data_IF_424117842053
#
_entry.id   IF_424117842053
#
_cell.length_a   1.000
_cell.length_b   1.000
_cell.length_c   1.000
_cell.angle_alpha   90.00
_cell.angle_beta   90.00
_cell.angle_gamma   90.00
#
_symmetry.space_group_name_H-M   'P 1'
#
loop_
_entity.id
_entity.type
_entity.pdbx_description
1 polymer ?
#
# COMPACT_ATOMS: atom_id res chain seq x y z
N UNK A 1 39.16 -30.19 8.10
CA UNK A 1 39.07 -30.20 6.59
C UNK A 1 37.09 -30.07 6.20
N UNK A 2 36.45 -30.12 7.58
CA UNK A 2 34.72 -29.72 6.88
C UNK A 2 34.36 -27.74 6.63
N UNK A 3 35.36 -27.43 7.99
CA UNK A 3 35.10 -26.02 7.87
C UNK A 3 35.26 -24.86 6.83
N UNK A 4 36.20 -25.67 6.06
CA UNK A 4 36.81 -24.17 4.83
C UNK A 4 35.67 -24.81 3.64
N UNK A 5 35.43 -26.34 3.34
CA UNK A 5 34.43 -26.38 2.48
C UNK A 5 32.95 -26.06 2.59
N UNK A 6 32.47 -25.70 3.90
CA UNK A 6 31.00 -24.98 3.96
C UNK A 6 30.93 -23.60 3.85
N UNK A 7 32.19 -22.74 4.36
CA UNK A 7 32.89 -21.82 4.02
C UNK A 7 32.52 -20.88 2.31
N UNK A 8 33.30 -21.98 1.87
CA UNK A 8 33.64 -21.48 0.10
C UNK A 8 32.05 -21.09 -0.40
N UNK A 9 31.34 -23.32 -0.13
CA UNK A 9 30.09 -23.48 -0.48
C UNK A 9 28.62 -21.68 0.06
N UNK A 10 29.01 -21.38 0.99
CA UNK A 10 28.21 -20.18 1.52
C UNK A 10 28.50 -19.18 0.96
N UNK A 11 29.75 -18.25 0.78
CA UNK A 11 30.44 -17.61 -0.38
C UNK A 11 29.68 -17.45 -1.54
N UNK A 12 29.94 -18.71 -2.02
CA UNK A 12 29.17 -18.97 -3.60
C UNK A 12 27.88 -19.04 -3.49
N UNK A 13 27.10 -19.17 -2.94
CA UNK A 13 25.62 -18.79 -2.29
C UNK A 13 25.42 -17.78 -2.43
N UNK A 14 26.24 -16.75 -1.24
CA UNK A 14 25.78 -15.61 -0.90
C UNK A 14 26.07 -14.93 -2.68
N UNK A 15 26.94 -14.75 -3.31
CA UNK A 15 27.51 -14.35 -4.84
C UNK A 15 26.01 -15.25 -5.64
N UNK A 16 25.77 -16.35 -5.83
CA UNK A 16 24.61 -16.18 -6.49
C UNK A 16 23.28 -15.80 -6.01
N UNK A 17 22.92 -15.35 -4.81
CA UNK A 17 21.83 -14.75 -4.72
C UNK A 17 22.18 -13.26 -4.69
N UNK A 18 23.10 -12.21 -4.77
CA UNK A 18 23.40 -11.25 -5.35
C UNK A 18 23.36 -10.76 -6.53
N UNK A 19 23.71 -11.72 -7.40
CA UNK A 19 23.69 -11.42 -8.89
C UNK A 19 22.07 -11.95 -9.37
N UNK A 20 21.40 -12.02 -8.65
CA UNK A 20 20.14 -13.01 -9.01
C UNK A 20 18.74 -11.72 -8.41
N UNK A 21 19.60 -11.07 -7.09
CA UNK A 21 18.66 -9.75 -7.04
C UNK A 21 19.14 -8.73 -7.89
N UNK A 22 20.28 -8.44 -8.20
CA UNK A 22 21.14 -7.64 -9.04
C UNK A 22 20.08 -7.40 -10.53
N UNK A 23 20.04 -8.95 -11.08
CA UNK A 23 19.23 -8.90 -12.20
C UNK A 23 17.57 -8.71 -12.37
N UNK A 24 16.77 -9.38 -11.16
CA UNK A 24 15.54 -8.76 -11.01
C UNK A 24 15.56 -7.18 -10.52
N UNK A 25 16.32 -6.50 -9.87
CA UNK A 25 16.32 -4.60 -9.98
C UNK A 25 16.77 -4.17 -11.00
N UNK A 26 17.67 -4.69 -12.03
CA UNK A 26 17.79 -4.51 -13.79
C UNK A 26 16.29 -4.84 -14.24
N UNK A 27 15.95 -5.66 -13.70
CA UNK A 27 14.52 -5.67 -14.72
C UNK A 27 13.49 -5.22 -14.03
N UNK A 28 13.47 -4.59 -13.04
CA UNK A 28 12.71 -3.40 -12.77
C UNK A 28 12.56 -1.87 -12.93
N UNK A 29 13.88 -1.42 -13.34
CA UNK A 29 14.93 -0.54 -14.20
C UNK A 29 15.33 0.32 -13.03
N UNK A 30 15.80 -0.24 -12.00
CA UNK A 30 16.43 0.20 -10.39
C UNK A 30 15.07 0.65 -9.76
N UNK A 31 13.88 0.34 -10.14
CA UNK A 31 12.92 1.05 -9.09
C UNK A 31 12.03 -0.03 -8.21
N UNK A 32 11.33 0.11 -7.56
CA UNK A 32 10.70 -0.52 -6.75
C UNK A 32 9.15 -0.64 -7.17
N UNK A 33 8.37 -1.45 -6.68
CA UNK A 33 6.72 -1.94 -7.34
C UNK A 33 6.27 -2.45 -5.85
N UNK A 34 4.84 -2.38 -5.89
CA UNK A 34 3.53 -2.94 -5.26
C UNK A 34 3.57 -4.00 -5.48
N UNK A 35 2.87 -5.19 -4.72
CA UNK A 35 2.29 -6.33 -5.49
C UNK A 35 0.73 -5.94 -5.04
N UNK A 36 -0.14 -6.01 -5.94
CA UNK A 36 -0.90 -5.84 -5.75
C UNK A 36 -1.89 -8.10 -6.09
N UNK A 37 -2.60 -8.05 -5.43
CA UNK A 37 -2.87 -9.52 -5.03
C UNK A 37 -3.76 -10.00 -6.29
N UNK A 38 -4.27 -11.24 -6.60
CA UNK A 38 -4.86 -11.09 -7.90
C UNK A 38 -6.59 -11.05 -7.91
N UNK A 39 -6.65 -11.89 -5.85
CA UNK A 39 -7.73 -12.13 -5.63
C UNK A 39 -8.81 -10.41 -5.41
N UNK A 40 -8.09 -9.71 -4.48
CA UNK A 40 -8.15 -8.03 -5.09
C UNK A 40 -8.71 -7.60 -6.16
N UNK A 41 -7.49 -7.75 -7.11
CA UNK A 41 -8.15 -7.31 -8.63
C UNK A 41 -9.28 -7.49 -9.41
N UNK A 42 -9.29 -9.46 -8.99
CA UNK A 42 -10.50 -9.96 -9.93
C UNK A 42 -12.03 -9.72 -8.85
N UNK A 43 -11.62 -9.55 -7.72
CA UNK A 43 -13.43 -9.27 -7.34
C UNK A 43 -14.01 -8.47 -7.71
N UNK A 44 -15.26 -8.44 -7.29
CA UNK A 44 -16.65 -8.12 -7.95
C UNK A 44 -16.44 -6.68 -7.59
N UNK A 45 -15.94 -6.28 -6.10
CA UNK A 45 -15.92 -5.53 -5.07
C UNK A 45 -15.28 -4.53 -6.16
N UNK A 46 -13.84 -4.80 -6.26
CA UNK A 46 -12.90 -3.80 -6.78
C UNK A 46 -13.53 -3.72 -8.31
N UNK A 47 -13.75 -4.23 -9.36
CA UNK A 47 -14.71 -3.74 -10.44
C UNK A 47 -15.67 -2.99 -10.11
N UNK A 48 -16.47 -3.11 -9.11
CA UNK A 48 -18.03 -1.99 -8.91
C UNK A 48 -17.14 -0.96 -8.25
N UNK A 49 -16.25 -0.77 -8.25
CA UNK A 49 -15.19 0.43 -7.72
C UNK A 49 -14.98 1.80 -9.18
N UNK A 50 -15.51 3.03 -8.70
CA UNK A 50 -15.66 3.93 -10.04
C UNK A 50 -14.32 3.96 -10.44
N UNK A 51 -13.77 4.49 -11.31
CA UNK A 51 -12.61 5.00 -11.91
C UNK A 51 -11.91 5.77 -11.18
N UNK A 52 -12.56 7.18 -10.76
CA UNK A 52 -11.48 7.88 -9.67
C UNK A 52 -11.39 6.81 -8.32
N UNK A 53 -12.03 6.33 -7.74
CA UNK A 53 -11.57 5.32 -6.50
C UNK A 53 -10.74 4.42 -7.00
N UNK A 54 -10.53 3.61 -7.92
CA UNK A 54 -9.32 2.91 -8.47
C UNK A 54 -8.00 3.74 -8.99
N UNK A 55 -8.38 4.81 -9.16
CA UNK A 55 -7.29 5.95 -9.73
C UNK A 55 -6.15 6.18 -8.38
N UNK A 56 -7.60 6.68 -7.17
CA UNK A 56 -7.19 7.03 -6.05
C UNK A 56 -6.48 6.28 -5.03
N UNK A 57 -6.69 4.88 -5.26
CA UNK A 57 -6.43 3.57 -4.71
C UNK A 57 -5.03 3.35 -4.86
N UNK A 58 -4.74 3.34 -6.27
CA UNK A 58 -3.47 2.93 -7.01
C UNK A 58 -2.31 3.84 -6.70
N UNK A 59 -2.53 5.30 -6.71
CA UNK A 59 -1.58 6.48 -6.24
C UNK A 59 -1.50 6.62 -4.88
N UNK A 60 -2.51 6.19 -3.89
CA UNK A 60 -2.46 6.19 -2.17
C UNK A 60 -1.27 5.04 -2.28
N UNK A 61 -1.31 4.10 -2.73
CA UNK A 61 -0.56 2.61 -2.39
C UNK A 61 0.55 2.40 -3.14
N UNK A 62 0.48 3.43 -4.10
CA UNK A 62 1.84 3.53 -4.67
C UNK A 62 2.76 4.49 -3.91
N UNK A 63 2.34 4.55 -3.03
CA UNK A 63 3.45 5.29 -1.74
C UNK A 63 3.50 4.22 -0.66
N UNK A 64 3.51 3.05 -0.52
CA UNK A 64 3.72 2.48 0.12
C UNK A 64 4.72 1.67 0.35
N UNK A 65 5.36 1.47 1.15
CA UNK A 65 6.94 0.98 1.34
C UNK A 65 7.34 -0.27 1.94
N UNK A 66 6.21 -0.66 2.27
CA UNK A 66 6.11 -2.41 2.96
C UNK A 66 6.08 -1.77 4.88
N UNK A 67 5.98 -0.76 5.20
CA UNK A 67 6.32 -0.34 6.29
C UNK A 67 5.65 0.91 6.97
N UNK A 68 4.67 1.90 6.30
CA UNK A 68 3.86 3.04 6.45
C UNK A 68 2.32 3.12 6.36
N UNK A 69 2.23 1.54 6.32
CA UNK A 69 0.80 1.34 6.19
C UNK A 69 0.07 1.83 7.57
N UNK A 70 -0.99 2.65 7.18
CA UNK A 70 -1.18 3.28 7.73
C UNK A 70 -0.83 4.82 8.53
N UNK A 71 0.03 4.85 7.60
CA UNK A 71 0.55 6.16 7.68
C UNK A 71 0.84 6.97 6.35
N UNK A 72 -0.58 6.43 5.16
CA UNK A 72 -0.72 6.84 3.56
C UNK A 72 -1.54 8.38 3.85
N UNK A 73 -0.74 9.15 3.31
CA UNK A 73 -1.53 10.61 3.96
C UNK A 73 -2.35 11.09 2.33
N UNK A 74 -3.44 11.23 2.43
CA UNK A 74 -4.16 12.13 1.57
C UNK A 74 -4.13 13.40 1.23
N UNK A 75 -3.75 14.14 0.36
CA UNK A 75 -3.67 15.57 0.36
C UNK A 75 -4.87 16.26 0.96
N UNK A 76 -4.23 17.25 1.08
CA UNK A 76 -5.26 18.41 2.13
C UNK A 76 -5.37 20.18 1.09
N UNK A 77 -5.07 20.18 0.40
CA UNK A 77 -5.13 20.97 -0.51
C UNK A 77 -5.59 20.94 -1.86
N UNK A 78 -6.05 21.66 -2.92
CA UNK A 78 -6.50 21.39 -4.43
C UNK A 78 -5.66 21.17 -5.22
N UNK A 79 -4.44 22.12 -5.11
CA UNK A 79 -2.89 22.18 -5.80
C UNK A 79 -2.39 20.96 -5.32
N UNK A 80 -2.42 20.01 -4.39
CA UNK A 80 -1.75 19.12 -4.29
C UNK A 80 -2.77 17.86 -5.08
N UNK A 81 -4.03 17.81 -4.41
CA UNK A 81 -4.79 17.15 -4.97
C UNK A 81 -4.72 16.84 -6.99
N UNK A 82 -4.29 18.02 -7.51
CA UNK A 82 -4.29 18.20 -8.93
C UNK A 82 -3.11 17.63 -9.27
N UNK A 83 -1.65 17.86 -8.35
CA UNK A 83 -0.25 17.47 -8.77
C UNK A 83 -0.52 16.39 -8.45
N UNK A 84 -0.56 15.74 -7.87
CA UNK A 84 -0.53 14.36 -7.10
C UNK A 84 -2.15 12.93 -7.90
N UNK A 85 -2.75 13.29 -7.62
CA UNK A 85 -3.87 12.37 -8.44
C UNK A 85 -4.75 12.99 -9.79
N UNK A 86 -4.14 14.19 -10.56
CA UNK A 86 -4.93 14.49 -11.77
C UNK A 86 -6.19 14.90 -11.43
N UNK A 87 -6.97 15.14 -10.06
CA UNK A 87 -8.27 15.72 -10.19
C UNK A 87 -8.35 16.76 -8.89
N UNK A 88 -9.52 17.01 -9.12
CA UNK A 88 -10.56 18.13 -8.12
C UNK A 88 -10.38 17.52 -6.47
N UNK A 89 -10.09 18.31 -5.62
CA UNK A 89 -9.98 18.37 -4.28
C UNK A 89 -11.66 17.18 -3.87
N UNK A 90 -12.40 17.85 -4.31
CA UNK A 90 -14.26 17.52 -3.97
C UNK A 90 -14.04 16.26 -4.82
N UNK A 91 -13.47 15.77 -5.91
CA UNK A 91 -13.63 14.39 -6.84
C UNK A 91 -12.60 13.27 -5.94
N UNK A 92 -10.99 13.97 -5.63
CA UNK A 92 -10.20 13.21 -4.53
C UNK A 92 -11.23 13.00 -3.27
N UNK A 93 -11.89 13.60 -2.71
CA UNK A 93 -12.86 13.48 -1.17
C UNK A 93 -14.08 12.37 -1.64
N UNK A 94 -14.64 12.28 -2.67
CA UNK A 94 -15.75 11.66 -3.42
C UNK A 94 -15.19 10.03 -2.91
N UNK A 95 -14.35 10.07 -4.17
CA UNK A 95 -13.38 8.71 -4.31
C UNK A 95 -12.46 7.84 -2.53
N UNK A 96 -12.25 8.50 -1.98
CA UNK A 96 -11.64 8.52 -0.78
C UNK A 96 -12.92 7.99 0.14
N UNK A 97 -13.85 8.36 0.06
CA UNK A 97 -15.25 8.52 0.70
C UNK A 97 -15.96 6.90 -0.04
N UNK A 98 -15.80 6.96 -0.65
CA UNK A 98 -16.28 5.47 -1.40
C UNK A 98 -15.39 4.13 -1.16
N UNK A 99 -14.03 4.34 -1.37
CA UNK A 99 -12.69 3.56 -0.61
C UNK A 99 -13.01 3.31 0.77
N UNK A 100 -13.50 3.96 1.34
CA UNK A 100 -13.73 3.69 3.23
C UNK A 100 -14.77 3.00 3.27
N UNK A 101 -16.28 3.88 2.54
CA UNK A 101 -17.29 2.92 2.65
C UNK A 101 -17.19 1.28 2.00
N UNK A 102 -16.56 1.38 0.96
CA UNK A 102 -16.32 -0.17 0.45
C UNK A 102 -15.14 -1.14 1.17
N UNK A 103 -14.20 -0.26 2.32
CA UNK A 103 -13.64 -1.22 3.43
C UNK A 103 -12.05 -1.95 2.70
N UNK A 104 -11.90 -0.93 1.53
CA UNK A 104 -10.63 -1.11 0.79
C UNK A 104 -9.32 -0.26 1.29
N UNK A 105 -10.18 1.07 1.62
CA UNK A 105 -9.34 2.06 3.19
C UNK A 105 -10.22 1.91 4.32
N UNK A 106 -8.72 2.01 5.40
CA UNK A 106 -9.64 3.04 6.24
C UNK A 106 -8.61 3.57 7.22
N UNK A 107 -9.71 4.78 7.79
CA UNK A 107 -9.08 6.41 8.12
C UNK A 107 -8.32 5.19 9.40
N UNK A 108 -6.90 5.79 9.79
CA UNK A 108 -6.14 5.25 10.60
C UNK A 108 -5.93 6.20 12.33
N UNK A 109 -6.32 7.73 11.14
CA UNK A 109 -6.06 9.52 11.61
C UNK A 109 -6.86 9.64 11.16
N UNK A 110 -8.12 10.52 11.80
CA UNK A 110 -9.12 11.45 11.65
C UNK A 110 -8.32 12.51 11.30
N UNK A 111 -8.13 13.79 9.64
CA UNK A 111 -7.78 14.58 9.84
C UNK A 111 -8.61 15.83 10.50
N UNK A 112 -7.73 16.88 11.41
CA UNK A 112 -8.44 18.54 11.55
C UNK A 112 -7.87 19.52 10.65
N UNK A 113 -8.26 20.51 11.31
CA UNK A 113 -7.75 22.08 11.12
C UNK A 113 -5.98 21.94 10.63
N UNK A 114 -5.40 21.88 9.11
CA UNK A 114 -4.48 22.42 9.24
C UNK A 114 -3.32 20.50 9.46
N UNK A 115 -4.52 19.21 9.32
CA UNK A 115 -3.57 18.06 9.36
C UNK A 115 -4.59 17.06 8.38
N UNK A 116 -4.21 16.27 7.77
CA UNK A 116 -4.57 15.41 6.50
C UNK A 116 -5.06 14.33 7.25
N UNK A 117 -6.21 13.14 6.79
CA UNK A 117 -6.52 11.87 7.35
C UNK A 117 -5.15 10.88 6.94
N UNK A 118 -4.89 10.54 7.42
CA UNK A 118 -4.47 9.18 7.51
C UNK A 118 -4.80 7.90 7.33
N UNK A 119 -4.57 6.78 6.49
CA UNK A 119 -5.48 5.55 5.82
C UNK A 119 -4.27 4.65 5.74
N UNK A 120 -5.08 3.44 5.70
CA UNK A 120 -4.81 1.92 5.93
C UNK A 120 -4.91 1.62 4.55
N UNK A 121 -4.50 0.82 3.66
CA UNK A 121 -5.10 0.03 2.66
C UNK A 121 -4.94 -1.47 3.46
N UNK A 122 -6.73 -2.07 3.68
CA UNK A 122 -6.51 -3.04 4.35
C UNK A 122 -6.41 -4.55 3.24
N UNK A 123 -5.61 -4.39 2.10
CA UNK A 123 -5.30 -5.32 0.93
C UNK A 123 -3.44 -5.85 2.11
N UNK A 124 -3.35 -4.82 2.75
CA UNK A 124 -2.00 -5.12 3.38
C UNK A 124 -1.71 -4.97 4.78
N UNK A 125 -0.55 -5.65 5.42
CA UNK A 125 -0.30 -5.52 6.86
C UNK A 125 -0.24 -4.52 7.48
N UNK A 126 -0.95 -4.18 8.68
CA UNK A 126 -1.11 -2.41 9.23
C UNK A 126 0.24 -2.46 10.56
N UNK A 127 0.77 -1.53 10.15
CA UNK A 127 2.16 -0.90 10.50
C UNK A 127 1.71 0.50 12.10
N UNK A 128 0.80 0.00 11.84
CA UNK A 128 -0.12 1.78 13.05
C UNK A 128 1.09 1.58 14.27
N UNK A 129 1.59 2.27 14.83
CA UNK A 129 1.87 2.59 16.46
C UNK A 129 0.56 2.68 17.20
N UNK A 130 0.50 1.73 18.22
CA UNK A 130 -0.55 1.76 19.18
C UNK A 130 -0.65 2.93 19.78
N UNK A 131 -1.97 3.74 20.25
CA UNK A 131 -2.18 4.83 20.34
C UNK A 131 -2.21 6.11 20.11
N UNK A 132 -1.42 6.14 19.09
CA UNK A 132 -1.36 7.37 17.93
C UNK A 132 -2.65 6.83 16.78
N UNK A 133 -3.14 5.92 16.57
CA UNK A 133 -3.94 5.59 15.36
C UNK A 133 -5.22 4.86 15.78
N UNK A 134 -6.02 5.25 15.14
CA UNK A 134 -7.41 4.56 15.65
C UNK A 134 -7.55 2.95 15.38
N UNK A 135 -6.99 2.68 14.89
CA UNK A 135 -6.55 0.90 14.65
C UNK A 135 -5.20 0.86 15.23
N UNK A 136 -5.14 -1.02 15.36
CA UNK A 136 -4.37 -1.47 15.80
C UNK A 136 -3.39 -2.24 14.65
N UNK A 137 -1.75 -2.23 15.24
CA UNK A 137 -1.33 -2.98 13.98
C UNK A 137 -1.27 -4.79 14.23
N UNK A 138 -1.33 -4.59 12.87
CA UNK A 138 -2.05 -6.29 12.63
C UNK A 138 -1.09 -7.19 11.62
N UNK A 139 -0.37 -8.18 11.47
CA UNK A 139 0.93 -8.61 10.84
C UNK A 139 0.21 -9.77 9.38
N UNK A 140 -1.11 -9.28 9.51
CA UNK A 140 -1.91 -9.79 8.28
C UNK A 140 -2.68 -9.09 7.72
N UNK A 141 -2.95 -8.56 6.20
CA UNK A 141 -4.19 -7.90 5.64
C UNK A 141 -5.23 -8.42 6.08
N UNK A 142 -6.11 -7.70 6.74
CA UNK A 142 -7.59 -7.56 7.16
C UNK A 142 -8.43 -7.92 5.89
N UNK A 143 -8.32 -7.72 5.23
CA UNK A 143 -9.64 -7.51 3.58
C UNK A 143 -10.67 -7.39 3.68
N UNK A 144 -11.06 -6.36 4.79
CA UNK A 144 -12.34 -5.94 5.08
C UNK A 144 -13.10 -5.80 3.92
N UNK A 145 -12.56 -5.38 2.45
CA UNK A 145 -13.24 -5.35 1.37
C UNK A 145 -14.19 -6.29 1.00
N UNK A 146 -13.58 -7.85 1.21
CA UNK A 146 -14.12 -8.97 1.05
C UNK A 146 -15.44 -9.31 2.02
N UNK A 147 -15.62 -8.74 2.69
CA UNK A 147 -17.17 -8.52 3.71
C UNK A 147 -18.17 -7.55 3.39
N UNK A 148 -17.52 -6.37 1.98
CA UNK A 148 -18.33 -5.21 1.91
C UNK A 148 -19.59 -5.60 1.24
N UNK A 149 -19.81 -7.34 0.92
CA UNK A 149 -21.45 -7.63 0.00
C UNK A 149 -21.50 -8.64 0.50
N UNK A 150 -21.54 -9.33 2.04
CA UNK A 150 -21.91 -10.17 2.66
C UNK A 150 -23.33 -10.04 3.78
#
# INVERSE_FOLDING_TARGET
MGASIERQTADRKKTKKQRRQAHFKNGLNNNSFIALRHDLMGSDEFKKLSGNAVKVFIILIGGYNGYNNGNLEAVQTHKEAINRFGISKATLHKALKELVDNQFLEITRQGHKNQCSLYSATCFPNHCRNGVHLIQPQSRPSDKWKKANQ
#
